data_IF_839273239870
#
_entry.id   IF_839273239870
#
_cell.length_a   1.000
_cell.length_b   1.000
_cell.length_c   1.000
_cell.angle_alpha   90.00
_cell.angle_beta   90.00
_cell.angle_gamma   90.00
#
_symmetry.space_group_name_H-M   'P 1'
#
loop_
_entity.id
_entity.type
_entity.pdbx_description
1 polymer ?
#
# COMPACT_ATOMS: atom_id res chain seq x y z
N UNK A 1 -23.50 -10.51 26.62
CA UNK A 1 -23.01 -11.62 27.30
C UNK A 1 -23.34 -12.97 26.22
N UNK A 2 -21.93 -13.12 25.67
CA UNK A 2 -21.32 -14.56 25.69
C UNK A 2 -20.03 -14.65 25.32
N UNK A 3 -19.31 -14.78 25.90
CA UNK A 3 -17.66 -15.41 25.43
C UNK A 3 -17.37 -16.68 26.58
N UNK A 4 -17.44 -17.89 25.44
CA UNK A 4 -16.79 -18.80 26.14
C UNK A 4 -15.87 -19.37 25.79
N UNK A 5 -14.95 -20.14 26.56
CA UNK A 5 -13.96 -20.06 27.31
C UNK A 5 -12.99 -21.21 26.41
N UNK A 6 -12.41 -21.21 25.06
CA UNK A 6 -11.30 -22.14 24.94
C UNK A 6 -9.54 -21.75 26.10
N UNK A 7 -9.99 -22.71 26.70
CA UNK A 7 -8.15 -23.22 27.01
C UNK A 7 -7.75 -24.60 26.82
N UNK A 8 -7.07 -24.83 25.69
CA UNK A 8 -5.58 -25.64 26.31
C UNK A 8 -5.17 -25.87 25.33
N UNK A 9 -3.42 -25.31 25.36
CA UNK A 9 -2.71 -25.87 24.62
C UNK A 9 -1.21 -26.47 25.74
N UNK A 10 -1.37 -27.62 25.00
CA UNK A 10 -0.45 -28.80 25.39
C UNK A 10 1.25 -28.25 24.41
N UNK A 11 1.82 -28.65 25.57
CA UNK A 11 3.18 -28.44 24.96
C UNK A 11 3.77 -29.26 24.22
N UNK A 12 4.20 -28.75 23.17
CA UNK A 12 4.85 -30.00 22.15
C UNK A 12 6.43 -29.78 22.59
N UNK A 13 7.25 -30.74 22.76
CA UNK A 13 8.73 -30.36 22.31
C UNK A 13 9.26 -30.17 20.56
N UNK A 14 10.17 -29.31 20.61
CA UNK A 14 10.63 -29.01 19.19
C UNK A 14 11.78 -30.31 18.37
N UNK A 15 11.05 -30.74 17.60
CA UNK A 15 11.70 -32.06 16.16
C UNK A 15 13.19 -31.34 16.09
N UNK A 16 13.96 -32.09 15.69
CA UNK A 16 15.76 -31.67 15.54
C UNK A 16 15.65 -31.31 14.52
N UNK A 17 14.66 -31.25 13.32
CA UNK A 17 14.70 -30.26 11.94
C UNK A 17 14.62 -29.34 12.09
N UNK A 18 14.14 -28.56 13.45
CA UNK A 18 14.47 -27.17 13.70
C UNK A 18 15.85 -27.06 13.71
N UNK A 19 16.69 -27.14 14.33
CA UNK A 19 18.30 -26.68 14.20
C UNK A 19 18.85 -26.74 13.17
N UNK A 20 18.67 -27.56 12.01
CA UNK A 20 19.47 -27.07 10.88
C UNK A 20 19.10 -26.16 10.24
N UNK A 21 17.91 -25.49 10.06
CA UNK A 21 17.02 -24.20 9.79
C UNK A 21 17.82 -23.09 10.73
N UNK A 22 17.51 -23.04 11.83
CA UNK A 22 18.10 -22.16 12.67
C UNK A 22 19.56 -21.42 11.85
N UNK A 23 20.58 -22.60 12.14
CA UNK A 23 22.23 -22.26 11.87
C UNK A 23 21.82 -21.56 10.33
N UNK A 24 21.38 -22.11 9.06
CA UNK A 24 21.28 -20.78 8.14
C UNK A 24 20.68 -19.42 8.12
N UNK A 25 19.56 -19.53 8.83
CA UNK A 25 19.29 -18.14 8.91
C UNK A 25 20.34 -17.69 10.01
N UNK A 26 20.63 -17.85 10.84
CA UNK A 26 21.40 -16.51 11.83
C UNK A 26 23.03 -16.45 11.06
N UNK A 27 23.48 -17.07 10.29
CA UNK A 27 24.54 -16.92 9.44
C UNK A 27 24.40 -15.73 8.34
N UNK A 28 23.23 -15.76 7.91
CA UNK A 28 22.40 -15.11 6.74
C UNK A 28 22.23 -13.76 7.67
N UNK A 29 22.30 -13.64 8.39
CA UNK A 29 21.11 -12.59 9.45
C UNK A 29 22.64 -11.95 9.81
N UNK A 30 23.70 -12.41 10.44
CA UNK A 30 25.17 -11.99 10.54
C UNK A 30 25.68 -11.45 9.24
N UNK A 31 25.31 -11.86 8.32
CA UNK A 31 25.87 -11.45 6.64
C UNK A 31 25.10 -9.95 6.72
N UNK A 32 23.72 -10.12 6.65
CA UNK A 32 22.65 -8.79 6.45
C UNK A 32 23.16 -7.46 7.01
N UNK A 33 23.61 -8.28 8.78
CA UNK A 33 23.98 -6.80 9.69
C UNK A 33 25.05 -6.29 9.30
N UNK A 34 25.83 -7.04 9.27
CA UNK A 34 27.31 -6.60 8.17
C UNK A 34 27.49 -5.74 7.25
N UNK A 35 26.46 -5.76 6.47
CA UNK A 35 26.11 -4.99 5.19
C UNK A 35 25.51 -3.61 5.56
N UNK A 36 24.66 -3.84 6.38
CA UNK A 36 24.13 -2.59 7.01
C UNK A 36 25.62 -1.89 7.67
N UNK A 37 26.29 -2.67 8.71
CA UNK A 37 27.25 -2.12 9.47
C UNK A 37 28.37 -1.41 8.48
N UNK A 38 28.37 -2.39 7.30
CA UNK A 38 29.70 -1.62 6.29
C UNK A 38 29.12 -0.61 5.66
N UNK A 39 27.71 -0.65 5.57
CA UNK A 39 26.78 1.16 5.04
C UNK A 39 26.69 2.28 5.94
N UNK A 40 26.43 1.93 7.12
CA UNK A 40 26.40 2.53 8.56
C UNK A 40 27.91 2.88 8.74
N UNK A 41 28.41 4.03 8.41
CA UNK A 41 29.41 4.63 9.00
C UNK A 41 29.16 6.72 9.99
N UNK A 42 28.68 6.40 11.10
CA UNK A 42 28.42 7.39 11.66
C UNK A 42 29.32 8.89 11.75
N UNK A 43 30.48 8.40 11.06
CA UNK A 43 31.51 9.37 11.71
C UNK A 43 31.20 10.58 10.15
N UNK A 44 30.94 9.79 9.10
CA UNK A 44 30.81 10.37 7.86
C UNK A 44 29.29 11.12 7.51
N UNK A 45 27.82 10.72 8.62
CA UNK A 45 27.18 11.55 8.26
C UNK A 45 26.51 10.70 7.14
N UNK A 46 24.96 11.40 6.94
CA UNK A 46 24.78 10.95 5.50
C UNK A 46 25.02 12.21 4.25
N UNK A 47 26.35 11.80 3.93
CA UNK A 47 27.16 12.68 2.94
C UNK A 47 26.66 12.05 1.52
N UNK A 48 25.61 11.18 2.14
CA UNK A 48 25.47 10.06 0.31
C UNK A 48 24.45 10.78 -0.08
N UNK A 49 25.27 10.79 -2.10
CA UNK A 49 24.19 11.09 -2.95
C UNK A 49 23.04 9.96 -3.41
N UNK A 50 21.94 10.74 -3.96
CA UNK A 50 20.76 9.90 -4.04
C UNK A 50 20.85 8.57 -4.56
N UNK A 51 21.65 8.18 -5.29
CA UNK A 51 21.68 6.69 -5.73
C UNK A 51 22.48 5.96 -4.70
N UNK A 52 23.49 6.25 -3.57
CA UNK A 52 23.81 5.51 -2.28
C UNK A 52 22.38 5.76 -1.35
N UNK A 53 22.18 6.49 -1.33
CA UNK A 53 20.62 6.90 -0.40
C UNK A 53 19.76 5.60 -0.53
N UNK A 54 19.21 5.18 -2.31
CA UNK A 54 18.52 4.64 -2.65
C UNK A 54 19.09 2.42 -2.22
N UNK A 55 20.02 2.71 -2.51
CA UNK A 55 20.98 0.93 -2.21
C UNK A 55 20.69 0.89 -1.01
N UNK A 56 20.91 1.72 -0.07
CA UNK A 56 21.03 1.82 1.25
C UNK A 56 19.98 1.23 1.96
N UNK A 57 18.88 2.28 1.50
CA UNK A 57 17.19 2.11 1.32
C UNK A 57 16.88 0.35 1.42
N UNK A 58 17.27 -0.01 -0.15
CA UNK A 58 16.68 -1.14 -0.64
C UNK A 58 17.30 -2.42 0.77
N UNK A 59 18.45 -2.61 1.00
CA UNK A 59 18.81 -3.18 1.83
C UNK A 59 18.34 -3.19 3.41
N UNK A 60 17.71 -1.28 3.18
CA UNK A 60 16.57 -0.91 4.61
C UNK A 60 15.47 -1.70 4.09
N UNK A 61 14.55 -1.98 3.38
CA UNK A 61 13.36 -1.72 2.79
C UNK A 61 12.44 -3.23 3.72
N UNK A 62 11.45 -3.41 4.65
CA UNK A 62 11.26 -4.74 4.77
C UNK A 62 9.63 -4.84 5.36
N UNK A 63 9.06 -5.71 4.58
CA UNK A 63 7.68 -5.66 4.91
C UNK A 63 7.58 -6.99 6.27
N UNK A 64 6.35 -6.05 7.00
CA UNK A 64 5.66 -7.05 8.05
C UNK A 64 4.16 -7.74 7.76
N UNK A 65 4.19 -9.60 7.74
CA UNK A 65 3.34 -10.07 7.83
C UNK A 65 1.77 -9.31 8.63
N UNK A 66 0.71 -9.19 7.31
CA UNK A 66 -0.30 -8.78 8.12
C UNK A 66 -0.89 -9.36 9.18
N UNK A 67 -1.00 -10.96 9.15
CA UNK A 67 -1.12 -11.81 10.42
C UNK A 67 -0.35 -11.27 11.21
N UNK A 68 0.68 -10.85 11.71
CA UNK A 68 1.59 -10.27 12.50
C UNK A 68 1.96 -8.57 12.63
N UNK A 69 1.07 -7.82 11.78
CA UNK A 69 0.83 -6.47 12.26
C UNK A 69 -0.74 -6.43 12.97
N UNK A 70 -1.91 -7.50 12.43
CA UNK A 70 -3.23 -7.19 13.47
C UNK A 70 -3.43 -7.70 14.40
N UNK A 71 -2.56 -8.87 15.15
CA UNK A 71 -2.32 -9.26 16.40
C UNK A 71 -1.87 -8.49 17.26
N UNK A 72 -0.48 -8.20 17.55
CA UNK A 72 0.14 -7.13 18.21
C UNK A 72 -0.31 -5.81 18.69
N UNK A 73 -1.17 -5.24 18.05
CA UNK A 73 -1.70 -4.06 18.16
C UNK A 73 -1.99 -3.50 19.89
N UNK A 74 -2.40 -4.86 20.48
CA UNK A 74 -2.75 -4.16 21.97
C UNK A 74 -1.16 -4.85 23.03
N UNK A 75 -0.27 -5.29 21.98
CA UNK A 75 0.83 -5.54 23.25
C UNK A 75 1.91 -5.20 22.46
N UNK A 76 2.20 -3.78 23.52
CA UNK A 76 3.24 -3.13 22.86
C UNK A 76 4.70 -4.47 22.84
N UNK A 77 4.82 -4.83 24.14
CA UNK A 77 5.59 -5.74 24.19
C UNK A 77 6.17 -6.98 22.96
N UNK A 78 5.06 -6.73 22.45
CA UNK A 78 5.22 -7.87 20.87
C UNK A 78 5.92 -6.69 20.10
N UNK A 79 5.02 -5.80 19.72
CA UNK A 79 5.43 -5.04 18.84
C UNK A 79 6.86 -4.45 19.04
N UNK A 80 7.37 -4.17 20.45
CA UNK A 80 8.67 -3.85 20.57
C UNK A 80 9.70 -5.18 20.20
N UNK A 81 9.07 -6.37 20.24
CA UNK A 81 9.82 -7.50 20.14
C UNK A 81 10.33 -7.58 18.57
N UNK A 82 9.20 -7.36 17.96
CA UNK A 82 9.42 -7.08 16.07
C UNK A 82 10.08 -6.08 16.24
N UNK A 83 9.89 -4.86 16.55
CA UNK A 83 11.18 -3.66 16.10
C UNK A 83 12.25 -3.87 16.90
N UNK A 84 12.78 -5.22 17.74
CA UNK A 84 14.48 -5.97 18.21
C UNK A 84 14.75 -6.24 17.18
N UNK A 85 14.65 -5.75 15.80
CA UNK A 85 14.96 -5.90 14.41
C UNK A 85 16.72 -6.26 14.24
N UNK A 86 16.82 -5.35 15.39
CA UNK A 86 18.80 -4.96 15.57
C UNK A 86 19.22 -5.65 16.14
N UNK A 87 18.76 -6.58 17.38
CA UNK A 87 19.22 -7.78 18.17
C UNK A 87 19.62 -8.60 17.05
N UNK A 88 20.93 -9.00 17.41
CA UNK A 88 21.60 -10.33 16.50
C UNK A 88 20.93 -11.64 16.79
N UNK A 89 19.88 -11.98 18.51
CA UNK A 89 19.31 -13.25 18.46
C UNK A 89 17.86 -12.82 18.05
N UNK A 90 17.54 -11.95 16.93
CA UNK A 90 15.77 -12.05 16.32
C UNK A 90 15.60 -12.85 15.60
N UNK A 91 14.57 -13.53 15.63
CA UNK A 91 14.15 -14.87 14.61
C UNK A 91 13.75 -13.76 13.00
N UNK A 92 14.43 -12.93 12.52
CA UNK A 92 13.93 -11.99 11.77
C UNK A 92 13.61 -12.60 10.15
N UNK A 93 14.00 -13.58 9.51
CA UNK A 93 13.02 -14.62 8.98
C UNK A 93 11.63 -14.83 9.09
N UNK A 94 11.63 -15.19 10.06
CA UNK A 94 10.12 -15.49 10.30
C UNK A 94 9.06 -14.47 10.63
N UNK A 95 9.47 -13.41 10.56
CA UNK A 95 8.23 -12.56 10.48
C UNK A 95 8.19 -11.01 9.19
N UNK A 96 9.79 -11.14 8.73
CA UNK A 96 9.76 -10.56 7.22
C UNK A 96 10.33 -10.65 5.91
N UNK A 97 9.42 -10.09 5.06
CA UNK A 97 9.86 -10.16 3.79
C UNK A 97 11.04 -9.20 3.33
N UNK A 98 12.17 -9.53 2.82
CA UNK A 98 13.59 -8.63 2.61
C UNK A 98 13.28 -8.30 1.32
N UNK A 99 13.57 -6.60 0.85
CA UNK A 99 13.47 -6.63 -0.66
C UNK A 99 13.99 -7.16 -1.62
N UNK A 100 15.35 -7.53 -1.08
CA UNK A 100 16.41 -8.16 -1.99
C UNK A 100 15.90 -9.54 -2.11
N UNK A 101 15.66 -10.13 -1.44
CA UNK A 101 14.74 -11.59 -1.72
C UNK A 101 14.06 -11.49 -2.53
N UNK A 102 13.49 -10.23 -2.49
CA UNK A 102 11.89 -9.92 -3.70
C UNK A 102 12.49 -10.00 -4.71
N UNK A 103 13.62 -9.65 -5.01
CA UNK A 103 14.63 -9.19 -6.49
C UNK A 103 15.06 -10.27 -6.94
N UNK A 104 15.90 -11.25 -6.00
CA UNK A 104 16.70 -12.31 -6.65
C UNK A 104 15.40 -13.53 -7.38
N UNK A 105 14.51 -13.76 -7.11
CA UNK A 105 13.81 -14.70 -7.92
C UNK A 105 13.90 -14.33 -9.57
N UNK A 106 14.68 -13.60 -10.29
CA UNK A 106 14.43 -13.19 -11.94
C UNK A 106 15.76 -13.76 -12.76
N UNK A 107 16.72 -14.05 -11.43
CA UNK A 107 18.26 -14.30 -12.13
C UNK A 107 18.75 -15.15 -12.34
N UNK A 108 18.32 -16.68 -12.10
CA UNK A 108 19.15 -18.13 -12.20
C UNK A 108 18.56 -18.53 -13.00
N UNK A 109 18.46 -18.70 -14.11
CA UNK A 109 18.52 -19.53 -15.30
C UNK A 109 19.83 -19.26 -16.42
N UNK A 110 21.00 -19.82 -16.23
CA UNK A 110 21.71 -19.88 -17.39
C UNK A 110 21.00 -21.19 -17.68
N UNK A 111 21.24 -20.25 -18.94
CA UNK A 111 20.50 -21.27 -20.44
C UNK A 111 21.75 -22.50 -21.01
N UNK A 112 21.56 -23.43 -20.10
CA UNK A 112 22.26 -24.74 -21.00
C UNK A 112 21.63 -24.65 -22.16
N UNK A 113 22.02 -24.64 -22.95
CA UNK A 113 21.68 -24.71 -24.50
C UNK A 113 21.81 -26.51 -24.82
N UNK A 114 21.18 -26.58 -24.88
CA UNK A 114 20.47 -28.18 -25.99
C UNK A 114 20.34 -27.52 -27.30
N UNK A 115 21.19 -27.50 -28.72
CA UNK A 115 20.93 -27.58 -29.79
C UNK A 115 19.56 -28.78 -29.99
N UNK A 116 18.70 -28.46 -30.48
CA UNK A 116 17.74 -29.03 -31.23
C UNK A 116 17.04 -28.47 -32.79
N UNK A 117 18.01 -28.53 -33.60
CA UNK A 117 17.60 -28.33 -34.94
C UNK A 117 16.37 -28.97 -35.36
N UNK A 118 15.73 -28.34 -35.72
CA UNK A 118 14.46 -29.06 -36.26
C UNK A 118 14.01 -27.80 -37.38
N UNK A 119 14.26 -28.00 -38.70
CA UNK A 119 13.77 -28.01 -39.92
C UNK A 119 12.48 -28.47 -40.15
N UNK A 120 11.54 -27.41 -40.17
CA UNK A 120 10.29 -27.59 -41.29
C UNK A 120 10.49 -27.02 -42.08
N UNK A 121 9.61 -27.10 -43.13
CA UNK A 121 10.02 -26.18 -44.59
C UNK A 121 8.28 -25.82 -45.28
N UNK A 122 7.88 -24.81 -45.69
CA UNK A 122 6.75 -24.84 -46.42
C UNK A 122 5.15 -24.88 -46.72
N UNK A 123 5.06 -23.87 -46.53
CA UNK A 123 4.44 -23.41 -48.17
C UNK A 123 3.58 -22.50 -47.63
N UNK A 124 4.23 -21.13 -49.31
CA UNK A 124 3.28 -20.55 -49.68
C UNK A 124 1.80 -20.90 -49.91
N UNK A 125 1.32 -20.26 -49.81
CA UNK A 125 0.03 -19.67 -51.26
C UNK A 125 -1.03 -18.30 -50.79
N UNK A 126 -0.36 -17.32 -52.26
CA UNK A 126 -1.24 -16.02 -52.31
C UNK A 126 -2.70 -16.21 -52.81
N UNK A 127 -3.76 -16.06 -52.50
CA UNK A 127 -4.86 -15.40 -53.09
C UNK A 127 -5.72 -14.45 -52.59
N UNK A 128 -6.23 -13.04 -53.28
CA UNK A 128 -7.02 -12.24 -53.36
C UNK A 128 -8.06 -11.97 -53.07
N UNK A 129 -8.61 -10.64 -52.59
CA UNK A 129 -9.51 -9.98 -52.54
C UNK A 129 -11.30 -10.16 -51.40
N UNK A 130 -11.20 -8.99 -51.27
CA UNK A 130 -12.41 -8.17 -50.89
C UNK A 130 -13.79 -8.30 -50.24
N UNK A 131 -14.01 -7.15 -49.61
CA UNK A 131 -15.36 -6.73 -48.83
C UNK A 131 -16.28 -7.91 -48.25
N UNK A 132 -16.97 -7.65 -47.38
CA UNK A 132 -17.37 -6.89 -46.70
C UNK A 132 -18.32 -7.43 -44.93
N UNK A 133 -18.92 -6.16 -44.44
CA UNK A 133 -19.62 -6.38 -42.60
C UNK A 133 -20.17 -7.35 -42.66
N UNK A 134 -19.97 -7.71 -41.35
CA UNK A 134 -21.02 -8.26 -40.49
C UNK A 134 -20.25 -8.39 -39.35
N UNK A 135 -21.82 -8.29 -38.45
CA UNK A 135 -21.46 -8.46 -36.91
C UNK A 135 -21.82 -9.36 -35.99
N UNK A 136 -20.99 -10.47 -35.70
CA UNK A 136 -21.38 -11.36 -34.90
C UNK A 136 -20.85 -11.93 -34.38
N UNK A 137 -21.18 -11.28 -32.40
CA UNK A 137 -20.90 -11.95 -31.33
C UNK A 137 -21.37 -13.18 -31.19
N UNK A 138 -20.33 -13.86 -31.59
CA UNK A 138 -20.34 -15.86 -31.06
C UNK A 138 -19.44 -16.25 -30.36
N UNK A 139 -20.10 -16.35 -28.56
CA UNK A 139 -19.06 -16.31 -27.49
C UNK A 139 -18.86 -18.03 -27.65
N UNK A 140 -18.53 -18.81 -28.41
CA UNK A 140 -17.88 -19.81 -28.40
C UNK A 140 -16.70 -20.77 -27.67
N UNK A 141 -17.25 -20.53 -26.05
CA UNK A 141 -16.20 -21.43 -25.02
C UNK A 141 -15.43 -22.61 -25.15
N UNK A 142 -14.87 -22.70 -26.24
CA UNK A 142 -14.04 -23.77 -26.37
C UNK A 142 -13.44 -23.97 -24.95
N UNK A 143 -13.40 -25.25 -24.24
CA UNK A 143 -12.87 -25.95 -23.38
C UNK A 143 -11.63 -26.57 -23.60
N UNK A 144 -10.54 -25.55 -24.44
CA UNK A 144 -9.47 -26.31 -24.49
C UNK A 144 -8.87 -26.34 -23.04
N UNK A 145 -8.63 -27.62 -23.02
CA UNK A 145 -7.71 -28.20 -21.49
C UNK A 145 -6.45 -29.05 -22.08
N UNK A 146 -5.83 -27.50 -22.42
CA UNK A 146 -4.06 -28.01 -22.70
C UNK A 146 -4.00 -28.35 -21.41
N UNK A 147 -3.19 -29.54 -21.09
CA UNK A 147 -2.00 -29.94 -20.34
C UNK A 147 -0.55 -28.88 -20.44
N UNK A 148 -0.94 -27.99 -19.40
CA UNK A 148 0.26 -27.41 -19.68
C UNK A 148 1.21 -28.24 -18.69
N UNK A 149 2.58 -28.04 -19.71
CA UNK A 149 3.42 -28.58 -18.76
C UNK A 149 4.08 -27.93 -17.57
N UNK A 150 4.62 -28.53 -16.35
CA UNK A 150 4.89 -27.93 -15.23
C UNK A 150 6.06 -27.38 -14.98
N UNK A 151 5.45 -26.04 -15.62
CA UNK A 151 6.41 -25.26 -15.49
C UNK A 151 6.66 -24.63 -14.35
N UNK A 152 7.82 -24.63 -13.97
CA UNK A 152 8.15 -23.92 -12.31
C UNK A 152 7.39 -22.49 -12.52
N UNK A 153 6.27 -21.46 -12.00
CA UNK A 153 5.97 -20.71 -12.40
C UNK A 153 7.01 -19.88 -10.94
N UNK A 154 8.05 -18.80 -11.51
CA UNK A 154 8.75 -18.37 -10.45
C UNK A 154 7.53 -17.62 -9.65
N UNK A 155 7.18 -17.04 -8.43
CA UNK A 155 6.59 -16.33 -7.38
C UNK A 155 6.88 -15.23 -8.01
N UNK A 156 5.70 -14.62 -7.79
CA UNK A 156 5.34 -13.38 -8.05
C UNK A 156 6.03 -12.18 -6.98
N UNK A 157 6.75 -11.16 -7.60
CA UNK A 157 7.57 -10.09 -6.38
C UNK A 157 6.22 -10.12 -5.36
N UNK A 158 7.06 -10.36 -4.17
CA UNK A 158 5.64 -9.29 -3.04
C UNK A 158 6.11 -8.02 -3.19
N UNK A 159 4.50 -7.63 -2.85
CA UNK A 159 3.88 -6.54 -2.97
C UNK A 159 4.23 -5.96 -1.25
N UNK A 160 4.69 -4.66 -1.09
CA UNK A 160 4.74 -3.94 0.00
C UNK A 160 3.63 -2.91 0.06
N UNK A 161 2.77 -3.24 1.40
CA UNK A 161 2.73 -1.36 1.65
C UNK A 161 3.23 -0.97 2.77
N UNK A 162 2.78 0.50 2.34
CA UNK A 162 3.14 1.48 3.27
C UNK A 162 1.83 1.60 4.36
N UNK A 163 2.27 1.51 5.67
CA UNK A 163 1.28 1.66 6.40
C UNK A 163 1.51 3.06 7.44
N UNK A 164 0.78 4.14 7.17
CA UNK A 164 0.51 4.75 7.89
C UNK A 164 -0.61 5.29 8.44
N UNK A 165 -0.90 5.22 10.71
CA UNK A 165 -1.76 5.53 11.05
C UNK A 165 -1.34 6.62 12.12
N UNK A 166 -2.16 6.69 12.72
CA UNK A 166 -1.88 7.32 14.43
C UNK A 166 -1.83 6.16 15.72
N UNK A 167 -0.86 6.49 15.83
CA UNK A 167 -0.11 5.46 17.10
C UNK A 167 -0.78 5.84 18.34
N UNK A 168 -1.37 6.81 18.85
CA UNK A 168 -2.10 7.40 19.80
C UNK A 168 -3.62 7.24 19.23
N UNK A 169 -4.41 6.85 20.82
CA UNK A 169 -5.99 7.65 20.89
C UNK A 169 -5.99 8.46 20.60
N UNK A 170 -7.07 9.04 20.46
CA UNK A 170 -8.27 10.03 20.17
C UNK A 170 -8.35 10.43 21.91
N UNK A 171 -8.04 11.63 22.25
CA UNK A 171 -8.05 11.99 23.39
C UNK A 171 -9.55 11.55 24.06
N UNK A 172 -10.83 11.73 22.95
CA UNK A 172 -12.12 11.88 23.58
C UNK A 172 -12.92 10.91 23.10
N UNK A 173 -11.96 9.25 22.79
CA UNK A 173 -12.26 8.27 22.45
C UNK A 173 -13.59 7.46 22.81
N UNK A 174 -13.15 7.60 24.61
CA UNK A 174 -14.30 6.60 24.98
C UNK A 174 -15.76 7.57 25.35
N UNK A 175 -15.46 8.82 24.86
CA UNK A 175 -16.82 9.13 24.79
C UNK A 175 -17.96 9.45 22.82
N UNK A 176 -16.84 9.55 22.48
CA UNK A 176 -16.86 9.39 20.68
C UNK A 176 -17.44 7.61 20.58
N UNK A 177 -16.58 6.81 21.09
CA UNK A 177 -16.85 5.92 20.90
C UNK A 177 -17.58 4.42 21.35
N UNK A 178 -17.87 4.71 22.47
CA UNK A 178 -18.01 4.30 23.58
C UNK A 178 -16.80 3.63 24.85
N UNK A 179 -17.35 3.43 26.17
CA UNK A 179 -16.39 2.78 26.93
C UNK A 179 -16.05 1.48 26.60
N UNK A 180 -14.80 0.90 26.80
CA UNK A 180 -14.79 -0.37 26.73
C UNK A 180 -14.40 -0.52 24.96
N UNK A 181 -14.64 0.42 24.27
CA UNK A 181 -13.78 0.07 22.85
C UNK A 181 -12.62 0.43 22.58
N UNK A 182 -11.68 -0.53 22.51
CA UNK A 182 -9.87 -0.60 22.01
C UNK A 182 -10.15 0.20 20.75
N UNK A 183 -9.24 1.37 21.09
CA UNK A 183 -8.60 2.24 19.50
C UNK A 183 -7.77 1.32 18.72
N UNK A 184 -6.77 0.17 19.65
CA UNK A 184 -5.92 -0.38 18.75
C UNK A 184 -6.98 -1.93 17.82
N UNK A 185 -7.82 -2.81 19.04
CA UNK A 185 -9.00 -3.46 18.33
C UNK A 185 -9.79 -3.02 17.32
N UNK A 186 -9.82 -1.65 16.79
CA UNK A 186 -10.39 -1.40 15.56
C UNK A 186 -9.64 -1.02 14.81
N UNK A 187 -8.23 -0.39 15.11
CA UNK A 187 -7.58 -0.77 13.99
C UNK A 187 -7.08 -1.73 13.46
N UNK A 188 -6.42 -2.57 13.87
CA UNK A 188 -6.32 -4.10 13.52
C UNK A 188 -7.51 -4.69 12.51
N UNK A 189 -8.57 -4.64 13.29
CA UNK A 189 -10.01 -4.94 12.83
C UNK A 189 -10.12 -4.22 11.12
N UNK A 190 -9.43 -3.00 10.94
CA UNK A 190 -9.44 -2.30 10.03
C UNK A 190 -8.33 -2.66 8.85
N UNK A 191 -6.79 -2.84 9.18
CA UNK A 191 -5.59 -3.15 8.94
C UNK A 191 -6.01 -4.90 8.16
N UNK A 192 -6.95 -5.28 8.92
CA UNK A 192 -7.52 -7.17 8.51
C UNK A 192 -8.27 -6.59 7.36
N UNK A 193 -9.35 -6.16 7.49
CA UNK A 193 -10.30 -5.87 6.18
C UNK A 193 -9.12 -5.32 4.96
N UNK A 194 -8.65 -4.34 5.03
CA UNK A 194 -7.94 -3.75 3.76
C UNK A 194 -6.90 -4.97 3.50
N UNK A 195 -6.36 -5.59 4.24
CA UNK A 195 -5.63 -7.14 4.07
C UNK A 195 -5.79 -8.24 3.34
N UNK A 196 -7.37 -8.40 3.48
CA UNK A 196 -8.46 -9.47 3.02
C UNK A 196 -8.58 -8.91 1.60
N UNK A 197 -8.87 -7.57 1.51
CA UNK A 197 -9.01 -6.58 0.21
C UNK A 197 -8.02 -6.83 -1.14
N UNK A 198 -6.41 -6.83 -0.58
CA UNK A 198 -5.53 -6.96 -0.98
C UNK A 198 -5.27 -7.96 -1.45
N UNK A 199 -5.64 -8.69 -0.58
CA UNK A 199 -4.97 -10.52 -0.76
C UNK A 199 -6.15 -10.95 -1.91
N UNK A 200 -7.52 -10.16 -1.87
CA UNK A 200 -8.54 -11.11 -3.16
C UNK A 200 -8.11 -10.02 -4.63
N UNK A 201 -7.25 -9.32 -4.46
CA UNK A 201 -6.69 -8.70 -5.51
C UNK A 201 -5.59 -9.14 -5.91
N UNK A 202 -5.15 -9.28 -4.92
CA UNK A 202 -3.55 -9.90 -5.58
C UNK A 202 -3.12 -11.42 -5.97
N UNK A 203 -3.66 -12.39 -5.45
CA UNK A 203 -3.83 -13.68 -5.02
C UNK A 203 -5.43 -14.43 -5.96
N UNK A 204 -6.17 -13.67 -5.69
CA UNK A 204 -7.63 -14.13 -5.89
C UNK A 204 -8.07 -14.71 -4.83
N UNK A 205 -7.46 -14.19 -4.02
CA UNK A 205 -8.44 -15.61 -2.49
C UNK A 205 -8.06 -14.68 -1.10
N UNK A 206 -9.04 -13.83 -0.88
CA UNK A 206 -8.56 -13.38 0.15
C UNK A 206 -8.48 -14.11 2.02
N UNK A 207 -8.57 -15.60 1.65
CA UNK A 207 -8.06 -15.62 2.57
C UNK A 207 -6.45 -16.20 3.40
N UNK A 208 -5.57 -15.86 1.89
CA UNK A 208 -4.26 -15.35 1.97
C UNK A 208 -3.53 -13.61 2.55
N UNK A 209 -4.78 -13.39 3.05
CA UNK A 209 -4.47 -12.22 3.65
C UNK A 209 -3.31 -12.51 4.99
N UNK A 210 -2.98 -13.24 5.50
CA UNK A 210 -1.82 -13.23 6.33
C UNK A 210 -0.29 -13.11 5.72
N UNK A 211 -0.33 -13.34 4.38
CA UNK A 211 0.45 -12.70 3.37
C UNK A 211 0.44 -11.68 2.65
N UNK A 212 -0.11 -10.39 2.38
CA UNK A 212 0.14 -9.39 2.59
C UNK A 212 0.79 -8.68 3.68
N UNK A 213 2.15 -7.92 2.73
CA UNK A 213 3.01 -7.18 4.01
C UNK A 213 3.21 -5.67 3.90
N UNK A 214 3.32 -5.03 5.11
CA UNK A 214 3.41 -3.96 5.47
C UNK A 214 4.74 -3.41 5.70
N UNK A 215 5.21 -1.82 5.15
CA UNK A 215 6.26 -1.54 5.66
C UNK A 215 5.53 -0.57 7.13
N UNK A 216 5.58 -1.08 8.41
CA UNK A 216 5.43 -0.14 9.42
C UNK A 216 6.08 0.77 10.38
N UNK A 217 6.75 1.68 10.17
CA UNK A 217 7.15 2.70 10.42
C UNK A 217 7.77 2.55 12.20
N UNK A 218 6.96 2.21 13.25
CA UNK A 218 7.44 1.54 14.15
C UNK A 218 8.25 0.41 14.30
N UNK A 219 7.91 -1.03 13.40
CA UNK A 219 8.37 -2.09 13.26
C UNK A 219 9.86 -2.08 12.58
N UNK A 220 9.59 -1.23 11.38
CA UNK A 220 10.73 -1.39 10.57
C UNK A 220 11.79 -0.45 11.26
N UNK A 221 12.01 0.49 11.77
CA UNK A 221 12.68 1.68 12.72
C UNK A 221 12.92 1.22 13.63
N UNK A 222 14.96 0.91 13.58
CA UNK A 222 15.14 1.11 14.98
C UNK A 222 14.80 1.57 15.90
N UNK A 223 13.64 1.30 17.39
CA UNK A 223 12.88 1.83 18.57
C UNK A 223 14.32 2.46 18.99
N UNK A 224 14.90 1.14 19.22
CA UNK A 224 16.15 1.46 20.62
C UNK A 224 17.41 2.18 20.18
N UNK A 225 17.72 2.69 19.16
CA UNK A 225 18.91 2.89 19.14
C UNK A 225 18.57 4.66 18.70
N UNK A 226 19.32 5.62 18.95
CA UNK A 226 18.17 7.30 18.65
C UNK A 226 19.16 7.61 17.84
N UNK A 227 20.20 7.21 16.92
CA UNK A 227 21.03 7.55 16.00
C UNK A 227 20.91 7.11 14.37
N UNK A 228 20.25 5.75 14.78
CA UNK A 228 20.05 4.78 13.28
C UNK A 228 18.51 4.93 13.56
N UNK A 229 17.89 5.24 14.36
CA UNK A 229 16.37 5.86 14.22
C UNK A 229 16.37 7.71 13.36
N UNK A 230 17.16 8.12 13.72
CA UNK A 230 17.37 9.55 12.89
C UNK A 230 17.81 9.34 11.78
N UNK A 231 18.66 8.31 11.48
CA UNK A 231 19.19 8.17 10.18
C UNK A 231 18.18 7.00 9.36
N UNK A 232 17.53 6.55 10.16
CA UNK A 232 16.58 5.34 8.68
C UNK A 232 15.16 6.58 9.17
N UNK A 233 15.21 7.81 9.86
CA UNK A 233 14.23 8.81 9.35
C UNK A 233 14.30 9.54 8.23
N UNK A 234 15.47 9.83 8.38
CA UNK A 234 16.43 10.72 7.11
C UNK A 234 15.93 9.85 5.82
N UNK A 235 16.01 8.45 5.84
CA UNK A 235 15.73 7.88 4.62
C UNK A 235 14.08 7.61 4.81
N UNK A 236 13.06 8.30 4.87
CA UNK A 236 11.95 8.26 5.16
C UNK A 236 11.03 7.55 3.37
N UNK A 237 11.72 9.33 3.00
CA UNK A 237 11.04 9.16 1.44
C UNK A 237 11.70 7.89 0.45
N UNK A 238 12.74 7.33 0.99
CA UNK A 238 13.24 6.38 -0.06
C UNK A 238 12.04 5.14 0.29
N UNK A 239 12.31 5.25 1.68
CA UNK A 239 11.35 3.70 2.24
C UNK A 239 9.66 3.85 1.26
N UNK A 240 8.96 5.27 1.45
CA UNK A 240 8.11 5.79 0.83
C UNK A 240 7.54 5.54 -0.64
N UNK A 241 9.64 5.92 -1.66
CA UNK A 241 9.27 5.45 -2.82
C UNK A 241 9.45 4.29 -3.10
N UNK A 242 10.42 2.95 -2.28
CA UNK A 242 10.02 1.71 -2.23
C UNK A 242 8.67 0.96 -2.31
N UNK A 243 8.21 0.91 -1.18
CA UNK A 243 6.19 0.75 -0.92
C UNK A 243 5.42 0.92 -2.51
N UNK A 244 4.53 -0.20 -2.47
CA UNK A 244 4.06 -0.49 -3.67
C UNK A 244 2.34 0.57 -3.46
N UNK A 245 1.70 0.72 -2.34
CA UNK A 245 0.92 1.21 -2.09
C UNK A 245 0.95 2.11 -0.70
N UNK A 246 0.33 3.10 -0.31
CA UNK A 246 -0.25 3.42 1.01
C UNK A 246 -1.67 3.27 1.60
N UNK A 247 -1.65 2.41 2.71
CA UNK A 247 -2.88 2.24 3.44
C UNK A 247 -2.87 3.23 4.78
N UNK A 248 -3.96 3.47 4.88
CA UNK A 248 -4.21 4.96 5.90
C UNK A 248 -5.16 4.61 6.58
N UNK A 249 -4.64 4.39 7.81
CA UNK A 249 -5.88 4.33 9.17
C UNK A 249 -6.52 5.22 9.22
N UNK A 250 -7.46 6.11 8.93
CA UNK A 250 -7.95 7.19 8.94
C UNK A 250 -8.81 7.66 10.50
N UNK A 251 -8.28 8.16 11.37
CA UNK A 251 -9.07 8.30 12.57
C UNK A 251 -9.48 10.37 12.17
N UNK A 252 -10.27 10.21 12.94
CA UNK A 252 -10.29 12.12 13.08
C UNK A 252 -8.62 12.57 13.60
N UNK A 253 -8.36 11.79 14.56
CA UNK A 253 -7.09 12.58 15.19
C UNK A 253 -6.03 12.20 13.86
N UNK A 254 -6.08 11.81 12.86
CA UNK A 254 -4.62 11.33 11.77
C UNK A 254 -4.45 12.81 11.32
N UNK A 255 -5.08 13.97 10.89
CA UNK A 255 -4.67 14.85 11.11
C UNK A 255 -4.11 16.26 11.95
N UNK A 256 -4.07 15.45 13.20
CA UNK A 256 -3.33 15.65 14.32
C UNK A 256 -2.03 15.38 14.26
N UNK A 257 -1.31 14.76 13.09
CA UNK A 257 0.01 14.45 13.43
C UNK A 257 0.58 14.72 12.39
N UNK A 258 1.22 15.44 12.79
CA UNK A 258 2.80 15.92 11.69
C UNK A 258 3.05 15.01 10.83
N UNK A 259 3.53 13.51 11.13
CA UNK A 259 4.10 12.57 10.50
C UNK A 259 3.54 12.28 9.70
N UNK A 260 1.99 11.79 10.23
CA UNK A 260 0.89 11.36 9.23
C UNK A 260 0.17 11.91 8.40
N UNK A 261 0.87 13.08 8.18
CA UNK A 261 0.28 13.99 6.96
C UNK A 261 1.52 14.73 6.19
N UNK A 262 2.52 13.98 6.41
CA UNK A 262 3.84 14.37 5.55
C UNK A 262 3.96 12.82 5.21
N UNK A 263 3.67 11.67 5.27
CA UNK A 263 3.54 10.09 5.33
C UNK A 263 2.96 10.41 3.99
N UNK A 264 1.66 10.71 3.91
CA UNK A 264 0.09 10.71 3.30
C UNK A 264 0.86 11.93 1.70
N UNK A 265 1.73 12.53 2.24
CA UNK A 265 1.57 14.44 0.80
C UNK A 265 2.99 13.46 0.09
N UNK A 266 3.67 13.18 1.01
CA UNK A 266 5.03 12.78 0.38
C UNK A 266 5.04 11.36 -0.67
N UNK A 267 3.99 10.90 -0.12
CA UNK A 267 3.84 9.11 -1.02
C UNK A 267 2.82 9.87 -2.42
N UNK A 268 2.52 10.64 -2.26
CA UNK A 268 1.67 11.40 -3.58
C UNK A 268 2.52 12.17 -4.62
N UNK A 269 3.74 12.70 -4.16
CA UNK A 269 4.99 13.15 -4.94
C UNK A 269 5.73 11.70 -5.47
N UNK A 270 5.63 10.45 -5.09
CA UNK A 270 6.11 9.16 -5.45
C UNK A 270 5.61 8.42 -6.46
N UNK A 271 4.01 8.47 -6.12
CA UNK A 271 3.31 7.41 -6.64
C UNK A 271 1.66 8.14 -6.94
N UNK A 272 1.00 7.44 -7.74
CA UNK A 272 -0.17 7.61 -8.35
C UNK A 272 -1.19 7.53 -6.95
N UNK A 273 -2.12 8.38 -7.03
CA UNK A 273 -3.44 8.84 -6.22
C UNK A 273 -3.85 7.13 -5.96
N UNK A 274 -4.77 6.80 -7.01
CA UNK A 274 -4.47 5.62 -7.00
C UNK A 274 -4.55 3.85 -6.30
N UNK A 275 -2.62 4.38 -6.19
CA UNK A 275 -2.06 3.56 -5.02
C UNK A 275 -2.38 3.94 -3.12
N UNK A 276 -3.23 4.69 -3.12
CA UNK A 276 -3.46 5.03 -1.85
C UNK A 276 -5.23 4.21 -1.29
N UNK A 277 -5.37 3.51 -0.47
CA UNK A 277 -6.37 3.27 -0.08
C UNK A 277 -6.56 3.19 1.57
N UNK A 278 -7.93 3.32 1.88
CA UNK A 278 -8.19 4.15 3.16
C UNK A 278 -9.15 3.34 3.97
N UNK A 279 -8.56 2.94 5.04
CA UNK A 279 -8.74 1.85 6.57
C UNK A 279 -9.68 3.15 7.32
N UNK A 280 -10.84 3.41 6.83
CA UNK A 280 -11.64 4.58 7.81
C UNK A 280 -13.09 4.01 8.34
N UNK A 281 -13.54 2.68 7.75
CA UNK A 281 -14.97 2.32 8.30
C UNK A 281 -15.24 2.57 9.53
N UNK A 282 -14.57 1.43 10.67
CA UNK A 282 -15.07 2.27 11.87
C UNK A 282 -14.80 3.73 12.27
N UNK A 283 -14.48 4.56 11.39
CA UNK A 283 -14.34 6.08 11.87
C UNK A 283 -15.20 6.60 11.22
N UNK A 284 -15.77 6.42 10.29
CA UNK A 284 -16.72 6.97 9.58
C UNK A 284 -17.92 6.97 9.13
N UNK A 285 -18.66 7.17 10.74
CA UNK A 285 -20.00 6.84 11.37
C UNK A 285 -19.96 8.46 11.86
N UNK A 286 -21.77 8.67 11.29
CA UNK A 286 -22.34 9.97 11.57
C UNK A 286 -22.09 10.07 13.14
N UNK A 287 -21.71 9.67 13.78
CA UNK A 287 -21.45 10.67 15.40
C UNK A 287 -19.44 10.85 15.08
N UNK A 288 -18.45 10.28 14.01
CA UNK A 288 -17.45 10.73 14.18
C UNK A 288 -17.41 11.53 12.85
N UNK A 289 -18.17 11.26 12.12
CA UNK A 289 -18.20 12.18 10.80
C UNK A 289 -17.94 13.77 10.95
N UNK A 290 -18.70 14.37 11.59
CA UNK A 290 -18.41 15.82 12.00
C UNK A 290 -16.65 16.13 12.66
N UNK A 291 -16.30 15.35 13.42
CA UNK A 291 -14.85 15.25 14.02
C UNK A 291 -14.09 15.09 12.59
N UNK A 292 -13.93 14.36 11.73
CA UNK A 292 -13.44 14.18 10.83
C UNK A 292 -13.64 15.41 9.65
N UNK A 293 -14.71 16.04 9.57
CA UNK A 293 -15.25 17.46 8.40
C UNK A 293 -13.95 18.50 9.39
N UNK A 294 -14.28 18.91 10.36
CA UNK A 294 -13.47 19.71 11.58
C UNK A 294 -12.34 19.59 11.41
N UNK A 295 -11.74 17.85 11.52
CA UNK A 295 -10.01 18.18 11.18
C UNK A 295 -9.40 18.45 9.78
N UNK A 296 -10.51 18.03 8.97
CA UNK A 296 -10.00 18.48 7.72
C UNK A 296 -9.73 19.87 7.39
N UNK A 297 -11.11 20.79 7.46
CA UNK A 297 -11.26 21.94 7.65
C UNK A 297 -10.31 22.78 8.23
N UNK A 298 -10.04 22.96 9.78
CA UNK A 298 -9.68 23.07 10.40
C UNK A 298 -7.46 23.16 10.33
N UNK A 299 -7.69 21.85 9.29
CA UNK A 299 -6.11 21.59 9.21
C UNK A 299 -5.20 23.00 9.19
N UNK A 300 -4.11 22.81 10.07
CA UNK A 300 -2.50 23.36 9.76
C UNK A 300 -1.59 22.96 10.18
N UNK A 301 -0.44 22.74 9.49
CA UNK A 301 0.66 22.16 9.56
C UNK A 301 1.61 22.17 11.01
N UNK A 302 1.36 23.86 11.31
CA UNK A 302 1.78 24.56 12.72
C UNK A 302 1.05 24.24 14.00
N UNK A 303 -0.25 23.39 13.24
CA UNK A 303 -1.36 23.17 14.73
C UNK A 303 -0.73 21.65 14.78
N UNK A 304 -0.10 20.87 13.66
CA UNK A 304 0.06 18.94 14.22
C UNK A 304 1.37 19.28 14.94
N UNK A 305 0.82 17.70 15.82
CA UNK A 305 1.83 17.44 16.72
C UNK A 305 2.47 16.41 16.18
N UNK A 306 3.78 16.21 16.86
CA UNK A 306 4.77 15.19 17.06
C UNK A 306 4.48 14.73 18.28
N UNK A 307 5.07 13.43 18.10
CA UNK A 307 5.57 12.48 19.28
C UNK A 307 6.75 12.71 20.10
N UNK A 308 7.75 13.12 19.06
CA UNK A 308 9.06 13.60 19.88
C UNK A 308 8.97 15.36 19.11
N UNK A 309 9.22 16.33 19.76
CA UNK A 309 8.87 17.62 19.08
C UNK A 309 10.17 17.88 18.25
N UNK A 310 11.42 17.59 18.85
CA UNK A 310 12.36 17.83 17.64
C UNK A 310 12.15 17.36 16.58
N UNK A 311 11.13 16.31 15.96
CA UNK A 311 10.96 15.80 15.03
C UNK A 311 10.41 16.88 14.03
N UNK A 312 9.64 17.77 15.04
CA UNK A 312 8.86 19.09 14.27
C UNK A 312 10.21 19.79 13.21
N UNK A 313 11.42 19.82 14.24
CA UNK A 313 11.95 20.66 13.07
C UNK A 313 12.54 19.93 11.33
N UNK A 314 12.47 18.80 11.69
CA UNK A 314 13.32 18.16 10.65
C UNK A 314 12.31 18.00 9.59
N UNK A 315 11.05 17.48 10.08
CA UNK A 315 9.67 17.61 9.02
C UNK A 315 9.11 18.73 8.44
N UNK A 316 8.97 19.91 8.84
CA UNK A 316 9.33 21.25 8.38
C UNK A 316 10.12 21.60 7.69
N UNK A 317 11.16 21.38 8.19
CA UNK A 317 12.42 21.46 6.83
C UNK A 317 12.13 20.73 5.52
N UNK A 318 11.97 19.20 5.60
CA UNK A 318 11.40 18.44 4.37
C UNK A 318 10.58 19.06 4.04
N UNK A 319 9.00 19.78 4.54
CA UNK A 319 8.37 20.38 3.89
C UNK A 319 8.85 21.99 3.03
N UNK A 320 9.36 22.77 4.06
CA UNK A 320 10.12 23.69 3.04
C UNK A 320 10.88 23.27 2.16
N UNK A 321 11.71 22.23 2.28
CA UNK A 321 12.34 21.80 0.68
C UNK A 321 11.79 21.63 -0.53
N UNK A 322 10.58 20.63 -0.52
CA UNK A 322 9.92 19.69 -1.12
C UNK A 322 8.97 20.69 -2.00
N UNK A 323 8.28 21.44 -1.32
CA UNK A 323 6.97 22.32 -1.16
C UNK A 323 6.76 23.63 -1.97
N UNK A 324 6.38 24.34 -2.59
CA UNK A 324 6.57 25.87 -2.93
C UNK A 324 6.05 26.62 -1.99
N UNK A 325 5.56 26.20 -0.64
CA UNK A 325 5.15 26.76 0.16
C UNK A 325 4.54 25.70 1.34
N UNK A 326 4.62 25.92 3.20
CA UNK A 326 3.36 25.53 3.82
C UNK A 326 2.28 25.33 3.69
N UNK A 327 1.75 26.30 2.96
CA UNK A 327 0.17 26.43 2.62
C UNK A 327 -0.07 26.05 1.42
N UNK A 328 0.76 25.50 0.66
CA UNK A 328 0.53 24.65 -1.02
C UNK A 328 0.72 23.18 -0.80
N UNK A 329 1.13 22.78 0.96
CA UNK A 329 1.62 21.39 1.36
C UNK A 329 -0.06 21.16 2.18
N UNK A 330 -0.81 22.41 2.81
CA UNK A 330 -2.05 22.38 2.94
C UNK A 330 -2.81 22.16 2.18
N UNK A 331 -2.70 22.81 1.91
CA UNK A 331 -4.02 22.82 0.09
C UNK A 331 -3.82 21.33 -0.51
N UNK A 332 -2.88 20.76 -0.92
CA UNK A 332 -2.89 19.95 -1.36
C UNK A 332 -3.22 18.15 -0.59
N UNK A 333 -3.02 18.46 1.00
CA UNK A 333 -3.28 17.48 1.77
C UNK A 333 -4.56 17.52 2.23
N UNK A 334 -5.46 18.97 1.88
CA UNK A 334 -6.82 19.00 2.45
C UNK A 334 -7.86 18.08 0.98
N UNK A 335 -7.23 18.88 0.18
CA UNK A 335 -8.03 18.22 -1.17
C UNK A 335 -8.16 17.30 -1.33
N UNK A 336 -7.11 16.53 -1.14
CA UNK A 336 -6.34 14.82 -1.40
C UNK A 336 -7.23 13.83 -0.44
N UNK A 337 -7.42 14.46 1.02
CA UNK A 337 -8.35 14.24 2.19
C UNK A 337 -9.69 13.94 1.65
N UNK A 338 -10.36 15.39 1.67
CA UNK A 338 -11.49 15.08 0.78
C UNK A 338 -11.91 14.07 -0.54
N UNK A 339 -11.21 14.11 -1.09
CA UNK A 339 -11.34 13.49 -2.01
C UNK A 339 -10.86 11.94 -2.20
N UNK A 340 -10.10 11.38 -1.52
CA UNK A 340 -9.85 10.30 -0.83
C UNK A 340 -10.88 9.59 -0.03
N UNK A 341 -11.26 10.15 1.18
CA UNK A 341 -12.63 9.97 1.79
C UNK A 341 -13.71 10.29 1.08
N UNK A 342 -14.13 10.89 0.01
CA UNK A 342 -15.41 10.74 -0.77
C UNK A 342 -15.57 9.30 -1.29
N UNK A 343 -14.05 9.22 -2.36
CA UNK A 343 -14.05 7.63 -3.27
C UNK A 343 -14.13 6.90 -2.10
N UNK A 344 -13.49 6.83 -0.75
CA UNK A 344 -13.79 5.96 0.11
C UNK A 344 -15.00 5.08 0.31
N UNK A 345 -15.91 6.04 0.71
CA UNK A 345 -17.25 6.26 1.22
C UNK A 345 -18.02 5.84 0.22
N UNK A 346 -18.00 5.99 -1.08
CA UNK A 346 -18.62 5.94 -2.38
C UNK A 346 -18.46 4.72 -2.84
N UNK A 347 -17.15 3.98 -2.38
CA UNK A 347 -16.82 2.63 -2.61
C UNK A 347 -16.90 1.38 -1.54
N UNK A 348 -18.02 2.30 -0.57
CA UNK A 348 -18.39 1.15 0.30
C UNK A 348 -20.54 0.86 0.43
N UNK A 349 -20.45 -0.28 1.19
CA UNK A 349 -22.02 -0.68 1.35
C UNK A 349 -22.69 0.42 2.30
N UNK A 350 -21.73 0.65 3.75
CA UNK A 350 -22.65 1.95 4.70
C UNK A 350 -23.07 3.11 4.23
N UNK A 351 -22.18 2.95 3.41
CA UNK A 351 -22.24 4.39 2.69
C UNK A 351 -23.69 4.63 1.90
N UNK A 352 -25.16 4.76 2.15
CA UNK A 352 -26.35 4.74 1.98
C UNK A 352 -26.29 6.21 1.10
N UNK A 353 -26.00 6.40 0.13
CA UNK A 353 -26.67 7.57 -0.70
C UNK A 353 -26.12 8.90 -0.75
N UNK A 354 -26.60 9.81 -1.21
CA UNK A 354 -26.25 11.09 -1.51
C UNK A 354 -25.82 11.87 -0.37
N UNK A 355 -26.39 11.79 0.87
CA UNK A 355 -26.17 12.13 1.87
C UNK A 355 -24.71 12.03 2.56
N UNK A 356 -24.33 11.01 2.50
CA UNK A 356 -23.24 10.67 3.00
C UNK A 356 -21.72 11.27 2.30
N UNK A 357 -22.10 11.62 0.70
CA UNK A 357 -20.92 12.47 0.10
C UNK A 357 -21.01 13.91 0.31
N UNK A 358 -22.80 14.59 0.59
CA UNK A 358 -22.67 16.23 0.47
C UNK A 358 -21.90 16.74 1.53
N UNK A 359 -21.64 16.36 2.86
CA UNK A 359 -20.57 17.16 3.87
C UNK A 359 -19.40 16.88 3.02
N UNK A 360 -18.74 16.91 2.10
CA UNK A 360 -17.84 16.81 1.37
C UNK A 360 -17.44 17.48 -0.04
N UNK A 361 -19.09 17.95 -0.26
CA UNK A 361 -19.22 18.83 -1.73
C UNK A 361 -18.83 19.90 -0.63
N UNK A 362 -19.24 20.45 0.55
CA UNK A 362 -19.67 21.60 0.99
C UNK A 362 -18.93 21.95 1.54
N UNK A 363 -18.12 21.02 2.19
CA UNK A 363 -15.98 21.00 2.73
C UNK A 363 -15.39 21.18 1.72
N UNK A 364 -15.68 21.06 0.61
CA UNK A 364 -14.99 21.29 -0.85
C UNK A 364 -15.11 22.87 -1.32
N UNK A 365 -16.64 22.89 -1.05
CA UNK A 365 -16.72 24.07 -1.70
C UNK A 365 -15.99 25.56 -0.61
N UNK A 366 -16.39 25.16 0.81
CA UNK A 366 -15.86 26.05 1.61
C UNK A 366 -14.32 26.29 1.52
N UNK A 367 -13.70 25.06 0.90
CA UNK A 367 -11.86 25.07 0.93
C UNK A 367 -11.62 25.49 0.02
N UNK A 368 -12.46 25.98 -1.36
CA UNK A 368 -12.52 26.91 -2.23
C UNK A 368 -11.45 25.82 -3.31
N UNK A 369 -12.28 24.72 -3.38
CA UNK A 369 -11.88 23.56 -3.98
C UNK A 369 -13.33 23.36 -5.17
N UNK A 370 -13.48 24.26 -5.85
CA UNK A 370 -14.74 24.55 -6.79
C UNK A 370 -14.43 23.29 -7.59
N UNK A 371 -13.73 22.89 -8.99
CA UNK A 371 -13.80 21.83 -9.83
C UNK A 371 -13.89 20.29 -8.95
N UNK A 372 -13.33 19.87 -7.42
CA UNK A 372 -13.50 19.02 -6.89
C UNK A 372 -15.23 18.56 -5.57
N UNK A 373 -15.17 19.83 -5.79
CA UNK A 373 -17.23 19.95 -5.60
C UNK A 373 -17.88 19.49 -6.51
N UNK A 374 -17.61 20.14 -7.33
CA UNK A 374 -18.36 19.53 -8.99
C UNK A 374 -18.09 18.17 -9.36
N UNK A 375 -17.09 17.52 -9.08
CA UNK A 375 -16.77 16.20 -9.33
C UNK A 375 -17.56 15.41 -8.48
N UNK A 376 -17.25 15.89 -7.01
CA UNK A 376 -17.70 14.51 -6.15
C UNK A 376 -19.63 15.00 -5.85
N UNK A 377 -20.51 16.06 -6.09
CA UNK A 377 -21.70 16.46 -6.91
C UNK A 377 -22.43 15.53 -8.37
N UNK A 378 -21.09 15.32 -8.96
CA UNK A 378 -21.55 14.48 -10.42
C UNK A 378 -21.67 13.04 -9.73
N UNK A 379 -20.41 12.57 -8.41
CA UNK A 379 -20.28 11.19 -7.73
C UNK A 379 -21.41 10.94 -7.24
N UNK A 380 -22.33 12.03 -6.75
CA UNK A 380 -23.48 11.19 -6.28
C UNK A 380 -24.75 10.99 -7.23
N UNK A 381 -24.80 11.75 -7.98
CA UNK A 381 -25.90 12.02 -9.11
C UNK A 381 -25.45 10.27 -9.67
N UNK A 382 -24.41 10.01 -9.83
CA UNK A 382 -23.77 8.59 -10.57
C UNK A 382 -24.27 7.39 -9.38
N UNK A 383 -23.93 7.27 -8.19
CA UNK A 383 -24.11 6.35 -7.59
C UNK A 383 -25.27 5.55 -7.74
N UNK A 384 -26.48 6.61 -7.62
CA UNK A 384 -27.70 6.26 -7.64
C UNK A 384 -28.29 5.46 -8.79
N UNK A 385 -27.71 5.82 -9.51
CA UNK A 385 -28.11 5.10 -11.44
C UNK A 385 -27.36 3.73 -11.35
N UNK A 386 -25.85 3.74 -10.69
CA UNK A 386 -25.22 2.69 -10.88
C UNK A 386 -25.39 1.70 -9.79
N UNK A 387 -26.36 1.79 -8.64
CA UNK A 387 -27.04 1.08 -7.90
C UNK A 387 -28.57 0.27 -8.31
N UNK A 388 -29.17 1.22 -9.28
CA UNK A 388 -30.54 1.18 -10.03
C UNK A 388 -30.07 0.36 -10.72
N UNK A 389 -29.12 0.27 -11.66
CA UNK A 389 -28.70 -0.46 -12.71
C UNK A 389 -28.55 -1.73 -12.55
N UNK A 390 -27.22 -1.97 -11.45
CA UNK A 390 -27.40 -3.50 -11.07
C UNK A 390 -28.47 -4.17 -10.50
N UNK A 391 -29.49 -3.46 -9.67
CA UNK A 391 -30.42 -4.01 -9.07
C UNK A 391 -31.60 -4.50 -10.25
N UNK A 392 -31.53 -3.43 -11.25
CA UNK A 392 -32.20 -4.15 -12.47
C UNK A 392 -31.76 -5.56 -12.62
N UNK A 393 -30.54 -5.92 -12.78
CA UNK A 393 -29.93 -6.93 -13.73
C UNK A 393 -29.73 -8.17 -12.51
N UNK A 394 -30.03 -7.62 -10.93
CA UNK A 394 -29.96 -9.10 -10.42
C UNK A 394 -31.59 -9.26 -10.04
N UNK A 395 -32.98 -8.63 -9.90
CA UNK A 395 -34.04 -9.16 -10.24
C UNK A 395 -34.62 -9.13 -11.93
N UNK A 396 -35.12 -10.32 -12.27
CA UNK A 396 -35.77 -10.54 -12.71
C UNK A 396 -36.98 -10.28 -11.99
N UNK A 397 -38.26 -9.66 -12.28
CA UNK A 397 -39.13 -8.61 -11.82
C UNK A 397 -40.08 -9.54 -11.07
N UNK A 398 -40.06 -10.78 -10.76
CA UNK A 398 -41.18 -11.18 -9.70
C UNK A 398 -40.82 -11.92 -8.36
N UNK A 399 -40.00 -12.35 -7.96
CA UNK A 399 -39.90 -13.11 -6.85
C UNK A 399 -38.98 -12.75 -5.54
N UNK A 400 -38.64 -11.33 -5.75
CA UNK A 400 -37.73 -10.41 -4.74
C UNK A 400 -37.49 -11.06 -3.01
N UNK A 401 -39.01 -10.95 -2.55
CA UNK A 401 -39.08 -10.73 -1.58
C UNK A 401 -38.89 -12.25 -0.77
N UNK A 402 -38.90 -13.20 -1.70
CA UNK A 402 -38.86 -14.62 -0.75
C UNK A 402 -37.83 -15.41 -0.55
N UNK A 403 -36.39 -14.34 -1.71
CA UNK A 403 -35.04 -15.20 -1.81
C UNK A 403 -34.12 -14.60 -0.77
N UNK A 404 -34.13 -13.55 -0.30
CA UNK A 404 -33.72 -13.30 0.43
C UNK A 404 -33.36 -13.69 2.33
N UNK A 405 -34.17 -15.41 2.15
CA UNK A 405 -33.58 -15.86 3.65
C UNK A 405 -32.68 -17.02 2.76
N UNK A 406 -31.92 -17.74 1.63
CA UNK A 406 -31.59 -18.64 1.45
C UNK A 406 -30.65 -18.83 0.26
N UNK A 407 -30.44 -17.31 -0.08
CA UNK A 407 -29.55 -17.30 -1.35
C UNK A 407 -28.09 -17.01 -0.45
N UNK A 408 -27.28 -18.21 -0.59
CA UNK A 408 -26.01 -17.90 -0.16
C UNK A 408 -25.40 -17.02 -0.23
N UNK A 409 -24.38 -16.37 0.53
CA UNK A 409 -23.59 -15.34 0.39
C UNK A 409 -23.03 -14.79 -1.23
N UNK A 410 -22.82 -15.61 -2.11
CA UNK A 410 -21.77 -15.11 -3.78
C UNK A 410 -22.82 -14.61 -4.32
N UNK A 411 -24.07 -13.97 -4.37
CA UNK A 411 -24.50 -13.01 -5.49
C UNK A 411 -24.65 -11.57 -5.00
N UNK A 412 -23.98 -11.59 -3.65
CA UNK A 412 -23.97 -9.85 -3.36
C UNK A 412 -22.59 -9.53 -3.16
N UNK A 413 -21.89 -10.52 -3.72
CA UNK A 413 -20.38 -10.17 -3.60
C UNK A 413 -20.23 -9.15 -5.30
N UNK A 414 -20.70 -9.85 -6.08
CA UNK A 414 -20.86 -9.01 -7.43
C UNK A 414 -21.48 -7.16 -7.34
N UNK A 415 -22.03 -7.49 -7.14
CA UNK A 415 -22.78 -5.71 -6.87
C UNK A 415 -21.71 -4.61 -6.30
N UNK A 416 -21.43 -5.05 -5.43
CA UNK A 416 -20.43 -4.20 -4.72
C UNK A 416 -19.02 -3.99 -4.97
N UNK A 417 -18.31 -5.04 -5.71
CA UNK A 417 -17.07 -5.42 -6.69
C UNK A 417 -17.84 -4.37 -7.80
N UNK A 418 -18.56 -4.23 -8.66
CA UNK A 418 -18.80 -3.47 -9.65
C UNK A 418 -19.09 -2.17 -9.39
N UNK A 419 -19.72 -1.68 -7.81
CA UNK A 419 -19.87 -0.35 -7.61
C UNK A 419 -17.93 0.28 -7.61
N UNK A 420 -17.67 -0.67 -6.84
CA UNK A 420 -16.33 -0.21 -6.37
C UNK A 420 -14.78 0.39 -7.69
N UNK A 421 -16.02 -1.10 -8.51
CA UNK A 421 -15.06 -0.58 -9.97
C UNK A 421 -15.38 0.40 -10.66
N UNK A 422 -16.61 1.28 -10.62
CA UNK A 422 -16.98 1.82 -11.28
C UNK A 422 -16.87 3.45 -10.59
N UNK A 423 -16.81 3.49 -8.86
CA UNK A 423 -16.03 4.62 -7.97
C UNK A 423 -14.69 4.58 -9.08
N UNK A 424 -13.97 3.45 -8.86
CA UNK A 424 -12.72 3.79 -8.94
C UNK A 424 -12.38 4.19 -10.31
N UNK A 425 -13.00 3.58 -11.35
CA UNK A 425 -12.95 4.26 -12.83
C UNK A 425 -13.29 5.93 -12.49
N UNK A 426 -14.47 6.19 -12.17
CA UNK A 426 -14.63 7.46 -12.18
C UNK A 426 -13.82 8.43 -11.69
N UNK A 427 -12.84 7.89 -10.42
CA UNK A 427 -11.65 8.54 -9.37
C UNK A 427 -10.61 8.81 -10.21
N UNK A 428 -9.98 7.65 -11.10
CA UNK A 428 -8.82 7.85 -12.59
C UNK A 428 -9.33 8.50 -13.41
N UNK A 429 -10.37 8.96 -13.73
CA UNK A 429 -10.94 10.17 -14.96
C UNK A 429 -10.61 11.33 -14.43
N UNK A 430 -11.71 11.57 -13.48
CA UNK A 430 -12.32 12.98 -13.03
C UNK A 430 -11.83 13.87 -11.91
N UNK A 431 -11.25 12.74 -11.14
CA UNK A 431 -10.46 12.96 -9.53
C UNK A 431 -8.85 13.00 -10.10
N UNK A 432 -8.25 12.20 -10.47
CA UNK A 432 -6.61 11.50 -10.53
C UNK A 432 -6.28 12.92 -11.30
N UNK A 433 -6.53 13.68 -12.17
CA UNK A 433 -5.95 14.78 -13.24
C UNK A 433 -5.77 16.09 -12.09
N UNK A 434 -7.08 16.42 -11.18
CA UNK A 434 -7.02 17.48 -10.44
C UNK A 434 -6.46 17.46 -9.35
N UNK A 435 -5.71 16.11 -9.04
CA UNK A 435 -4.61 15.81 -8.02
C UNK A 435 -3.42 16.20 -8.37
N UNK A 436 -2.65 15.77 -9.88
CA UNK A 436 -1.79 15.96 -10.72
C UNK A 436 -1.60 17.42 -11.06
N UNK A 437 -2.67 18.05 -11.47
CA UNK A 437 -2.36 19.33 -11.75
C UNK A 437 -1.84 20.42 -10.23
N UNK A 438 -3.05 20.17 -8.99
CA UNK A 438 -2.30 20.51 -7.87
C UNK A 438 -1.41 20.14 -7.11
N UNK A 439 -0.99 19.10 -7.38
CA UNK A 439 0.54 18.51 -7.26
C UNK A 439 1.72 19.07 -7.57
N UNK A 440 1.13 19.81 -9.13
CA UNK A 440 2.18 20.11 -9.78
C UNK A 440 2.19 21.63 -9.83
N UNK A 441 1.44 22.44 -8.93
CA UNK A 441 1.49 23.74 -8.41
C UNK A 441 2.09 23.63 -6.87
N UNK A 442 1.76 22.61 -6.34
CA UNK A 442 2.23 22.34 -4.79
C UNK A 442 4.27 22.01 -4.78
N UNK A 443 4.17 21.26 -5.48
CA UNK A 443 5.76 20.49 -5.17
C UNK A 443 6.34 21.49 -6.17
N UNK A 444 8.19 21.57 -5.40
CA UNK A 444 9.17 22.08 -6.56
C UNK A 444 9.66 20.71 -7.63
N UNK A 445 10.13 21.82 -8.53
CA UNK A 445 10.79 20.76 -9.38
C UNK A 445 11.75 19.83 -9.30
N UNK A 446 12.89 20.03 -7.82
CA UNK A 446 13.79 19.40 -7.19
C UNK A 446 13.24 17.93 -7.07
N UNK A 447 11.99 18.04 -6.07
CA UNK A 447 11.54 16.97 -5.52
C UNK A 447 10.91 16.25 -6.62
N UNK A 448 10.24 16.88 -7.54
CA UNK A 448 10.22 15.53 -9.08
C UNK A 448 10.74 14.84 -9.34
N UNK A 449 11.74 15.95 -9.63
CA UNK A 449 13.28 14.71 -10.59
C UNK A 449 14.12 14.14 -9.47
N UNK A 450 14.12 14.11 -8.25
CA UNK A 450 14.57 13.09 -7.46
C UNK A 450 13.90 12.15 -7.05
N UNK A 451 12.16 11.76 -7.13
CA UNK A 451 11.14 11.61 -6.96
C UNK A 451 11.10 10.38 -8.61
N UNK A 452 11.61 10.84 -9.54
CA UNK A 452 11.67 10.71 -11.01
C UNK A 452 12.53 9.56 -11.01
N UNK A 453 14.21 9.66 -10.35
CA UNK A 453 15.17 9.20 -10.37
C UNK A 453 15.17 7.88 -9.28
N UNK A 454 14.58 8.06 -8.22
CA UNK A 454 14.13 6.81 -7.21
C UNK A 454 13.39 6.36 -8.35
N UNK A 455 12.42 6.13 -8.81
CA UNK A 455 11.54 5.26 -9.71
C UNK A 455 12.49 4.52 -11.44
N UNK A 456 12.80 5.40 -11.68
CA UNK A 456 13.32 4.80 -13.21
C UNK A 456 14.62 3.44 -12.83
N UNK A 457 15.21 3.75 -11.49
CA UNK A 457 16.13 2.87 -11.63
C UNK A 457 15.75 1.44 -10.64
N UNK A 458 14.32 1.19 -10.51
CA UNK A 458 13.90 -0.11 -10.35
C UNK A 458 13.97 -0.98 -11.12
N UNK A 459 14.38 -1.02 -12.32
CA UNK A 459 13.76 -1.60 -13.98
C UNK A 459 15.11 -2.30 -14.43
N UNK A 460 15.81 -1.52 -14.05
CA UNK A 460 17.04 -1.43 -14.89
C UNK A 460 18.84 -1.82 -14.47
N UNK A 461 18.90 -2.29 -13.36
CA UNK A 461 20.10 -2.43 -13.24
C UNK A 461 20.58 -3.90 -13.02
N UNK A 462 20.33 -4.29 -14.45
CA UNK A 462 20.76 -5.10 -15.21
C UNK A 462 22.31 -4.84 -14.65
N UNK A 463 23.17 -6.01 -13.93
CA UNK A 463 24.90 -5.61 -13.81
C UNK A 463 25.14 -6.24 -15.33
N UNK A 464 25.74 -5.00 -16.06
CA UNK A 464 26.00 -4.93 -17.19
C UNK A 464 27.18 -5.68 -16.19
N UNK A 465 28.25 -6.88 -16.83
CA UNK A 465 29.52 -7.57 -16.07
C UNK A 465 30.66 -6.58 -16.91
N UNK A 466 31.01 -5.57 -16.33
CA UNK A 466 32.10 -4.92 -16.82
C UNK A 466 33.31 -5.83 -17.39
N UNK A 467 32.90 -6.38 -18.41
CA UNK A 467 34.42 -6.90 -18.94
C UNK A 467 35.07 -6.23 -18.82
N UNK A 468 36.09 -6.26 -18.14
CA UNK A 468 37.82 -5.61 -17.78
C UNK A 468 38.40 -5.94 -19.49
N UNK A 469 39.15 -4.98 -19.71
CA UNK A 469 39.48 -5.07 -21.28
C UNK A 469 40.76 -5.61 -20.93
N UNK A 470 41.06 -6.92 -21.48
CA UNK A 470 42.28 -7.54 -21.36
C UNK A 470 43.28 -7.14 -21.56
N UNK A 471 44.49 -6.55 -21.14
CA UNK A 471 45.38 -5.32 -21.07
C UNK A 471 46.41 -6.99 -21.88
N UNK A 472 46.80 -6.38 -23.56
CA UNK A 472 47.43 -7.21 -24.04
C UNK A 472 48.81 -6.92 -23.24
N UNK A 473 49.46 -7.63 -23.04
CA UNK A 473 50.92 -7.43 -22.79
C UNK A 473 51.95 -7.57 -23.93
N UNK A 474 52.62 -6.80 -24.52
CA UNK A 474 53.14 -5.75 -25.36
C UNK A 474 54.85 -6.81 -24.86
N UNK A 475 55.30 -7.29 -26.25
CA UNK A 475 56.80 -8.19 -26.08
C UNK A 475 58.11 -7.40 -25.81
N UNK A 476 59.31 -7.96 -24.63
CA UNK A 476 60.06 -7.54 -24.27
C UNK A 476 61.23 -7.41 -25.26
#
# INVERSE_FOLDING_TARGET
MFVSSCKSEALCEPSKVVKHRQKGVDSMLEAKGAEVHAIYDPSKGIASTDPERMAISRVLFRGVAASRVAAPWHDEAAMGKASQFWHPDSKLDEYYAWSTDLTVSTETQTSSSSKHDNKNNNNNNLNNNNHNNNNSNNNNSSNNKSRSRNGRRHPAPIKIAFLSHNWNQPGNWDAVMGKGCSYASIKAAEICGVAKDLAALEFGDYTRWPEIHFWVDKCCIPQGDPELMAWCLDLLEEFIALSDRLVVVLSWSYFERLWCVYEWVCFLVHKKASSITLCSDAFLRSRTLPLLLDSVKNFSLANCKCCVESDRQALEHKVDTYYVSRVAFEQLLKFTAIAFIARDMASKRSASGADAIAPWVELSEECGFADLAVCLTSLVGQLSSWRQDLGMRAGGQEDIQTAVTDAGAGCQEDVQTAIQQKVEAWFAKDIDPLIEALKSDAVRDQARLTSKRMMTRGHGLTTQASTVPDVAAGPR
#
